data_IF_412468454516
#
_entry.id   IF_412468454516
#
_cell.length_a   1.000
_cell.length_b   1.000
_cell.length_c   1.000
_cell.angle_alpha   90.00
_cell.angle_beta   90.00
_cell.angle_gamma   90.00
#
_symmetry.space_group_name_H-M   'P 1'
#
loop_
_entity.id
_entity.type
_entity.pdbx_description
1 polymer ?
#
# COMPACT_ATOMS: atom_id res chain seq x y z
N UNK A 1 -43.91 12.24 -10.96
CA UNK A 1 -43.10 11.08 -11.47
C UNK A 1 -41.63 11.77 -11.82
N UNK A 2 -41.20 10.19 -10.53
CA UNK A 2 -39.83 10.51 -10.13
C UNK A 2 -38.65 10.51 -11.62
N UNK A 3 -37.66 11.25 -11.33
CA UNK A 3 -36.45 11.42 -12.77
C UNK A 3 -35.73 10.12 -12.43
N UNK A 4 -36.01 9.10 -12.86
CA UNK A 4 -34.61 7.98 -12.57
C UNK A 4 -32.99 8.90 -13.31
N UNK A 5 -32.51 8.86 -12.49
CA UNK A 5 -31.07 9.49 -12.48
C UNK A 5 -30.68 8.81 -13.48
N UNK A 6 -30.00 9.40 -14.94
CA UNK A 6 -29.16 8.40 -16.05
C UNK A 6 -28.20 8.29 -15.43
N UNK A 7 -27.52 6.69 -15.30
CA UNK A 7 -26.48 6.10 -14.84
C UNK A 7 -25.77 7.07 -15.06
N UNK A 8 -24.57 7.77 -15.55
CA UNK A 8 -23.93 8.15 -15.86
C UNK A 8 -22.90 7.22 -16.95
N UNK A 9 -22.26 7.35 -17.49
CA UNK A 9 -21.51 6.88 -18.50
C UNK A 9 -20.57 6.46 -18.32
N UNK A 10 -19.70 6.56 -17.44
CA UNK A 10 -18.43 6.23 -16.39
C UNK A 10 -18.84 5.67 -15.10
N UNK A 11 -18.55 4.62 -14.59
CA UNK A 11 -18.21 3.80 -12.98
C UNK A 11 -16.58 4.13 -13.03
N UNK A 12 -17.11 4.38 -11.51
CA UNK A 12 -15.78 4.85 -10.83
C UNK A 12 -15.28 3.10 -10.11
N UNK A 13 -14.21 2.54 -9.91
CA UNK A 13 -13.60 1.35 -9.57
C UNK A 13 -12.84 1.85 -8.66
N UNK A 14 -12.85 0.75 -7.57
CA UNK A 14 -11.42 0.71 -6.43
C UNK A 14 -10.29 -0.04 -7.24
N UNK A 15 -9.22 0.26 -7.90
CA UNK A 15 -7.82 -0.66 -8.12
C UNK A 15 -7.55 -1.07 -6.77
N UNK A 16 -6.87 -2.49 -6.22
CA UNK A 16 -6.24 -2.80 -5.72
C UNK A 16 -5.32 -3.70 -5.78
N UNK A 17 -4.66 -4.37 -4.58
CA UNK A 17 -3.58 -5.41 -4.54
C UNK A 17 -4.71 -6.24 -3.96
N UNK A 18 -4.09 -7.88 -4.20
CA UNK A 18 -5.36 -9.20 -3.42
C UNK A 18 -5.10 -8.53 -1.69
N UNK A 19 -3.61 -8.12 -1.19
CA UNK A 19 -3.40 -7.79 0.26
C UNK A 19 -4.37 -6.30 0.52
N UNK A 20 -4.63 -5.92 0.24
CA UNK A 20 -5.68 -4.56 0.19
C UNK A 20 -7.23 -5.68 0.19
N UNK A 21 -7.91 -6.04 -0.66
CA UNK A 21 -8.52 -7.63 -0.83
C UNK A 21 -8.81 -7.98 0.52
N UNK A 22 -7.85 -8.52 1.17
CA UNK A 22 -7.52 -9.76 2.01
C UNK A 22 -7.88 -8.71 3.63
N UNK A 23 -7.34 -7.16 3.29
CA UNK A 23 -7.39 -6.82 4.69
C UNK A 23 -9.29 -6.22 4.98
N UNK A 24 -10.17 -6.51 4.32
CA UNK A 24 -11.25 -6.60 4.49
C UNK A 24 -11.79 -7.73 5.48
N UNK A 25 -10.93 -8.36 5.82
CA UNK A 25 -11.18 -9.79 6.98
C UNK A 25 -10.81 -9.26 8.19
N UNK A 26 -9.96 -8.22 8.25
CA UNK A 26 -9.15 -7.64 9.42
C UNK A 26 -10.46 -7.28 10.25
N UNK A 27 -10.57 -8.05 11.90
CA UNK A 27 -11.08 -7.10 12.70
C UNK A 27 -10.99 -5.44 12.89
N UNK A 28 -11.98 -4.72 12.94
CA UNK A 28 -11.85 -3.22 13.04
C UNK A 28 -11.49 -2.21 11.99
N UNK A 29 -10.76 -2.88 11.37
CA UNK A 29 -10.05 -2.31 10.28
C UNK A 29 -11.20 -1.11 9.25
N UNK A 30 -12.12 -1.98 8.72
CA UNK A 30 -13.61 -1.75 7.66
C UNK A 30 -14.57 -1.93 8.31
N UNK A 31 -15.56 -1.20 7.79
CA UNK A 31 -16.99 -1.10 8.55
C UNK A 31 -17.72 -1.87 7.58
N UNK A 32 -18.42 -2.70 7.85
CA UNK A 32 -19.13 -3.70 6.75
C UNK A 32 -19.90 -2.99 6.08
N UNK A 33 -20.40 -1.82 6.51
CA UNK A 33 -21.51 -1.22 5.42
C UNK A 33 -20.68 -0.39 4.20
N UNK A 34 -19.34 -0.70 4.36
CA UNK A 34 -18.07 0.50 3.86
C UNK A 34 -17.93 -0.39 2.97
N UNK A 35 -17.81 -2.07 2.84
CA UNK A 35 -17.46 -2.91 2.53
C UNK A 35 -18.69 -3.14 1.42
N UNK A 36 -19.30 -3.47 1.83
CA UNK A 36 -20.59 -3.44 0.94
C UNK A 36 -21.16 -2.22 -0.02
N UNK A 37 -20.82 -1.04 0.71
CA UNK A 37 -21.04 0.08 -0.05
C UNK A 37 -19.93 0.37 -1.13
N UNK A 38 -18.64 -0.10 -0.97
CA UNK A 38 -17.71 -0.32 -2.20
C UNK A 38 -18.14 -1.31 -2.86
N UNK A 39 -18.80 -2.54 -2.96
CA UNK A 39 -18.83 -3.60 -3.51
C UNK A 39 -19.82 -3.46 -4.52
N UNK A 40 -20.89 -3.16 -4.13
CA UNK A 40 -22.37 -2.90 -4.55
C UNK A 40 -22.57 -2.27 -5.46
N UNK A 41 -22.10 -0.95 -4.96
CA UNK A 41 -22.09 0.87 -5.88
C UNK A 41 -21.06 0.91 -7.33
N UNK A 42 -19.97 0.88 -6.54
CA UNK A 42 -18.75 0.69 -7.13
C UNK A 42 -17.65 -0.40 -7.84
N UNK A 43 -17.43 -0.89 -7.34
CA UNK A 43 -16.60 -2.54 -7.23
C UNK A 43 -15.19 -1.90 -7.26
N UNK A 44 -14.83 -3.11 -7.75
CA UNK A 44 -13.32 -3.47 -7.20
C UNK A 44 -12.42 -4.47 -8.55
N UNK A 45 -11.14 -3.94 -8.72
CA UNK A 45 -10.40 -4.32 -9.40
C UNK A 45 -9.21 -4.72 -9.37
N UNK A 46 -8.83 -5.89 -8.56
CA UNK A 46 -7.56 -6.74 -8.28
C UNK A 46 -6.70 -6.99 -8.83
N UNK A 47 -5.56 -7.01 -7.95
CA UNK A 47 -4.55 -7.42 -9.45
C UNK A 47 -3.82 -8.23 -8.33
N UNK A 48 -3.67 -9.44 -8.61
CA UNK A 48 -3.41 -11.03 -7.62
C UNK A 48 -1.73 -11.18 -8.37
N UNK A 49 -0.57 -11.39 -7.60
CA UNK A 49 0.42 -12.00 -7.85
C UNK A 49 0.17 -13.63 -7.32
N UNK A 50 1.01 -14.17 -7.63
CA UNK A 50 1.08 -15.45 -7.60
C UNK A 50 1.31 -15.50 -5.71
N UNK A 51 0.35 -16.63 -6.03
CA UNK A 51 0.50 -17.54 -4.04
C UNK A 51 -0.40 -16.86 -3.37
N UNK A 52 -1.36 -15.76 -3.83
CA UNK A 52 -2.61 -14.92 -2.98
C UNK A 52 -3.81 -15.55 -3.64
N UNK A 53 -4.85 -16.36 -2.98
CA UNK A 53 -5.92 -16.59 -3.17
C UNK A 53 -7.70 -16.35 -3.13
N UNK A 54 -7.23 -15.17 -4.11
CA UNK A 54 -8.21 -13.61 -4.10
C UNK A 54 -9.73 -14.37 -4.35
N UNK A 55 -9.58 -15.32 -5.10
CA UNK A 55 -10.93 -16.04 -5.63
C UNK A 55 -11.45 -17.00 -4.05
N UNK A 56 -10.58 -17.55 -3.57
CA UNK A 56 -11.10 -18.24 -2.69
C UNK A 56 -11.83 -17.11 -1.42
N UNK A 57 -10.74 -16.33 -1.22
CA UNK A 57 -11.19 -14.99 0.00
C UNK A 57 -12.38 -14.48 -0.26
N UNK A 58 -13.06 -14.42 -2.02
CA UNK A 58 -14.37 -13.54 -2.20
C UNK A 58 -15.54 -14.66 -2.23
N UNK A 59 -15.17 -16.24 -2.44
CA UNK A 59 -15.95 -17.11 -2.25
C UNK A 59 -16.55 -17.22 -1.03
N UNK A 60 -15.17 -17.31 0.12
CA UNK A 60 -15.20 -17.22 1.33
C UNK A 60 -16.23 -16.07 2.24
N UNK A 61 -16.50 -14.76 1.72
CA UNK A 61 -17.10 -13.52 2.17
C UNK A 61 -18.09 -13.67 1.34
N UNK A 62 -19.25 -13.64 2.54
CA UNK A 62 -20.73 -13.35 1.93
C UNK A 62 -20.65 -11.79 1.02
N UNK A 63 -20.51 -10.84 1.45
CA UNK A 63 -20.61 -9.61 0.76
C UNK A 63 -20.05 -9.60 -0.49
N UNK A 64 -18.90 -9.82 -0.52
CA UNK A 64 -18.11 -10.39 -1.48
C UNK A 64 -18.71 -10.95 -2.71
N UNK A 65 -18.99 -12.44 -2.52
CA UNK A 65 -19.53 -13.45 -3.08
C UNK A 65 -20.65 -13.11 -3.68
N UNK A 66 -21.38 -12.20 -2.74
CA UNK A 66 -23.08 -11.80 -3.35
C UNK A 66 -22.65 -10.70 -4.43
N UNK A 67 -21.88 -9.75 -4.47
CA UNK A 67 -21.38 -8.96 -5.48
C UNK A 67 -19.93 -9.17 -6.29
N UNK A 68 -19.71 -10.45 -6.75
CA UNK A 68 -18.56 -10.77 -6.78
C UNK A 68 -18.72 -10.48 -8.81
N UNK A 69 -20.00 -10.37 -9.09
CA UNK A 69 -20.05 -9.97 -11.07
C UNK A 69 -19.43 -7.70 -11.12
N UNK A 70 -19.35 -7.85 -9.82
CA UNK A 70 -18.60 -6.18 -9.73
C UNK A 70 -17.62 -6.25 -9.29
N UNK A 71 -16.54 -7.34 -8.84
CA UNK A 71 -15.21 -7.59 -8.65
C UNK A 71 -14.20 -8.41 -9.93
N UNK A 72 -13.33 -7.83 -9.98
CA UNK A 72 -12.44 -8.34 -11.60
C UNK A 72 -11.38 -8.42 -10.95
N UNK A 73 -10.88 -9.64 -11.32
CA UNK A 73 -9.08 -10.43 -10.71
C UNK A 73 -9.01 -10.09 -11.89
N UNK A 74 -7.62 -9.17 -11.68
CA UNK A 74 -6.37 -9.29 -12.59
C UNK A 74 -5.79 -10.20 -12.53
N UNK A 75 -5.19 -11.18 -12.93
CA UNK A 75 -3.74 -11.90 -12.83
C UNK A 75 -2.79 -11.05 -12.97
N UNK A 76 -1.39 -10.94 -12.67
CA UNK A 76 -0.19 -10.51 -13.12
C UNK A 76 0.74 -11.87 -13.42
N UNK A 77 1.07 -11.50 -15.00
CA UNK A 77 2.17 -13.11 -15.06
C UNK A 77 3.66 -12.39 -14.96
N UNK A 78 3.79 -11.43 -14.61
CA UNK A 78 5.19 -11.01 -14.62
C UNK A 78 5.49 -10.52 -13.03
N UNK A 79 6.05 -11.63 -12.23
CA UNK A 79 6.49 -11.38 -10.95
C UNK A 79 7.23 -9.67 -10.78
N UNK A 80 6.19 -8.52 -10.44
CA UNK A 80 7.03 -7.36 -9.90
C UNK A 80 7.10 -7.31 -8.02
N UNK A 81 8.07 -8.08 -7.77
CA UNK A 81 8.13 -7.90 -6.31
C UNK A 81 8.61 -6.74 -5.86
N UNK A 82 8.53 -5.70 -6.19
CA UNK A 82 8.76 -4.20 -5.47
C UNK A 82 7.77 -3.47 -4.73
N UNK A 83 8.03 -3.45 -3.20
CA UNK A 83 7.52 -3.16 -2.55
C UNK A 83 8.01 -2.36 -1.51
N UNK A 84 6.89 -1.00 -1.13
CA UNK A 84 7.34 0.28 -0.49
C UNK A 84 8.57 -0.29 0.83
N UNK A 85 8.26 -0.96 1.47
CA UNK A 85 8.62 -1.84 2.54
C UNK A 85 10.31 -2.13 1.85
N UNK A 86 10.43 -3.16 1.27
CA UNK A 86 11.98 -3.22 0.14
C UNK A 86 12.55 -2.14 0.25
N UNK A 87 12.14 -1.11 -0.89
CA UNK A 87 12.36 0.15 -0.92
C UNK A 87 12.80 0.79 0.13
N UNK A 88 12.33 1.34 1.12
CA UNK A 88 13.12 2.07 2.42
C UNK A 88 13.73 1.06 3.27
N UNK A 89 13.57 -0.05 3.40
CA UNK A 89 15.04 -0.57 3.40
C UNK A 89 16.12 -0.83 2.51
N UNK A 90 16.29 -0.72 1.33
CA UNK A 90 17.26 -0.80 0.79
C UNK A 90 17.97 0.78 0.54
N UNK A 91 17.06 1.93 0.88
CA UNK A 91 17.54 3.16 0.92
C UNK A 91 17.86 3.52 2.13
N UNK A 92 17.44 2.89 3.42
CA UNK A 92 18.16 3.17 4.70
C UNK A 92 19.42 2.30 5.11
N UNK A 93 19.95 1.53 3.73
CA UNK A 93 21.37 0.70 3.96
C UNK A 93 22.16 1.49 2.96
N UNK A 94 21.47 2.45 1.88
CA UNK A 94 22.74 3.07 1.18
C UNK A 94 22.75 1.93 -0.18
N UNK A 95 21.67 1.30 0.18
CA UNK A 95 21.31 0.36 -1.40
C UNK A 95 21.05 0.98 -2.60
N UNK A 96 21.53 0.71 -3.80
CA UNK A 96 20.95 1.52 -5.33
C UNK A 96 19.32 0.86 -5.18
N UNK A 97 18.90 2.22 -5.61
CA UNK A 97 17.21 1.51 -5.93
C UNK A 97 16.61 1.84 -6.95
N UNK A 98 17.97 2.55 -8.20
CA UNK A 98 18.25 2.60 -9.52
C UNK A 98 17.38 1.29 -10.34
N UNK A 99 16.47 1.95 -11.02
CA UNK A 99 15.35 1.16 -11.69
C UNK A 99 14.45 0.35 -11.08
N UNK A 100 14.24 0.39 -9.68
CA UNK A 100 12.67 0.29 -9.11
C UNK A 100 12.22 1.19 -9.00
N UNK A 101 12.68 2.29 -8.98
CA UNK A 101 11.65 3.43 -9.14
C UNK A 101 12.21 4.43 -10.07
N UNK A 102 11.24 5.76 -10.51
CA UNK A 102 11.44 6.05 -11.52
C UNK A 102 12.98 7.71 -11.13
N UNK A 103 13.68 8.12 -11.74
CA UNK A 103 14.39 8.47 -11.64
C UNK A 103 14.20 10.04 -10.88
N UNK A 104 13.18 10.62 -11.71
CA UNK A 104 12.96 11.95 -10.84
C UNK A 104 12.33 11.81 -8.81
N UNK A 105 11.75 10.59 -8.82
CA UNK A 105 11.45 9.94 -7.28
C UNK A 105 12.61 9.28 -6.26
N UNK A 106 13.60 9.15 -7.07
CA UNK A 106 14.81 8.91 -6.44
C UNK A 106 15.61 10.39 -6.26
N UNK A 107 15.66 11.57 -6.80
CA UNK A 107 16.10 12.92 -6.48
C UNK A 107 15.33 13.51 -5.52
N UNK A 108 13.93 13.23 -5.64
CA UNK A 108 13.46 13.58 -4.81
C UNK A 108 13.54 13.14 -3.42
N UNK A 109 13.21 12.01 -3.06
CA UNK A 109 13.93 11.44 -1.62
C UNK A 109 15.56 11.61 -1.25
N UNK A 110 16.22 11.70 -1.77
CA UNK A 110 17.67 12.22 -1.88
C UNK A 110 18.00 13.54 -1.30
N UNK A 111 17.34 14.48 -2.18
CA UNK A 111 16.98 16.37 -1.50
C UNK A 111 16.32 16.55 -0.49
N UNK A 112 15.47 15.83 -0.08
CA UNK A 112 14.40 15.47 1.04
C UNK A 112 15.38 14.88 2.40
N UNK A 113 16.35 13.93 1.93
CA UNK A 113 16.89 13.04 3.35
C UNK A 113 15.69 11.86 3.63
N UNK A 114 14.97 11.78 3.12
CA UNK A 114 13.77 10.62 3.61
C UNK A 114 14.02 9.64 3.43
N UNK A 115 13.40 8.48 4.09
CA UNK A 115 14.30 7.07 4.72
C UNK A 115 15.59 6.84 5.12
N UNK A 116 16.24 7.85 5.42
CA UNK A 116 17.63 7.69 5.69
C UNK A 116 17.00 7.14 7.54
N UNK A 117 18.10 6.67 8.25
CA UNK A 117 17.85 6.42 9.96
C UNK A 117 18.13 7.45 10.62
N UNK A 118 17.58 7.99 11.26
CA UNK A 118 18.06 9.01 11.66
C UNK A 118 19.22 8.81 12.87
N UNK A 119 20.75 9.66 12.24
CA UNK A 119 21.47 9.99 12.95
C UNK A 119 21.45 9.94 14.59
N UNK A 120 21.26 9.27 15.36
CA UNK A 120 21.27 9.66 16.78
C UNK A 120 22.08 10.48 17.38
N UNK A 121 20.91 11.47 18.13
CA UNK A 121 21.96 12.60 18.66
C UNK A 121 22.28 11.71 19.67
N UNK A 122 23.63 11.66 18.98
CA UNK A 122 24.82 11.81 19.86
C UNK A 122 25.19 12.87 19.57
N UNK A 123 24.76 14.43 20.81
CA UNK A 123 25.14 15.25 21.71
C UNK A 123 26.53 14.68 22.48
N UNK A 124 27.31 15.35 20.90
CA UNK A 124 28.82 15.09 21.90
C UNK A 124 28.53 16.57 23.23
N UNK A 125 28.24 16.37 24.38
CA UNK A 125 28.61 17.28 25.24
C UNK A 125 29.75 16.30 25.98
N UNK A 126 30.98 17.28 26.15
CA UNK A 126 31.58 17.77 27.28
C UNK A 126 33.63 17.88 26.34
N UNK A 127 33.54 19.02 26.13
CA UNK A 127 34.72 20.15 26.40
C UNK A 127 35.06 20.07 27.92
N UNK A 128 36.68 19.69 27.93
CA UNK A 128 37.29 20.12 28.89
C UNK A 128 37.40 20.41 30.37
N UNK A 129 38.08 19.96 31.61
CA UNK A 129 38.21 20.40 32.72
C UNK A 129 39.22 20.26 33.40
N UNK A 130 40.64 21.13 33.51
CA UNK A 130 41.55 20.79 34.23
C UNK A 130 41.82 20.17 35.59
N UNK A 131 42.70 19.40 35.88
CA UNK A 131 43.20 19.42 37.03
C UNK A 131 44.51 18.56 37.11
N UNK A 132 45.36 19.36 37.39
CA UNK A 132 46.75 19.01 37.85
C UNK A 132 47.04 18.16 39.44
N UNK A 133 47.79 16.91 39.48
CA UNK A 133 47.99 17.09 40.57
C UNK A 133 49.10 15.73 40.82
N UNK A 134 50.20 15.69 41.36
CA UNK A 134 51.34 15.14 41.62
C UNK A 134 51.85 13.53 40.79
#
# INVERSE_FOLDING_TARGET
MPVLAEASPIGVMLLCGADLLQSFSVPGLWKDADIEHIVSQFGLVVVTRSGCDAARFIYETDSLYRNRHNIHLVMEWMTNDISSSGIRRALARGESVKYLLQDSVITYIQEHGLYRPSTGENQDDSDNGQETAV
#
